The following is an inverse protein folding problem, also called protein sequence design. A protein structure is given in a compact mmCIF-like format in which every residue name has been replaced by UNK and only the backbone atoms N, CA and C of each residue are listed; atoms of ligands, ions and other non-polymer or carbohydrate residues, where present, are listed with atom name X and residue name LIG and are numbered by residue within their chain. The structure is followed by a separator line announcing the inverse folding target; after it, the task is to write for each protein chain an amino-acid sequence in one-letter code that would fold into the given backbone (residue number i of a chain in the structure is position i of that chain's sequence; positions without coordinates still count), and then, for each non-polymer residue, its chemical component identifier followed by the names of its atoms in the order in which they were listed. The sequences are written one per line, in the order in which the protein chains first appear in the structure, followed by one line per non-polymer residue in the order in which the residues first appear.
data_IF_409733620920
#
_entry.id   IF_409733620920
#
_cell.length_a   1.000
_cell.length_b   1.000
_cell.length_c   1.000
_cell.angle_alpha   90.00
_cell.angle_beta   90.00
_cell.angle_gamma   90.00
#
_symmetry.space_group_name_H-M   'P 1'
#
loop_
_entity.id
_entity.type
_entity.pdbx_description
1 polymer ?
#
# COMPACT_ATOMS: atom_id res chain seq x y z
N UNK A 1 47.95 10.00 -19.01
CA UNK A 1 46.34 10.18 -19.90
C UNK A 1 45.62 9.24 -19.20
N UNK A 2 44.66 9.28 -18.61
CA UNK A 2 43.46 8.64 -18.55
C UNK A 2 42.77 7.70 -19.92
N UNK A 3 42.86 6.89 -19.66
CA UNK A 3 41.58 6.07 -20.89
C UNK A 3 40.13 5.61 -20.25
N UNK A 4 39.19 6.67 -20.84
CA UNK A 4 37.58 6.30 -20.85
C UNK A 4 37.44 4.69 -21.16
N UNK A 5 36.63 3.96 -19.45
CA UNK A 5 36.32 3.19 -20.11
C UNK A 5 35.05 3.14 -20.76
N UNK A 6 34.92 2.41 -21.76
CA UNK A 6 33.46 2.76 -23.06
C UNK A 6 32.81 1.41 -22.23
N UNK A 7 31.36 1.47 -22.57
CA UNK A 7 29.93 1.42 -22.07
C UNK A 7 30.15 0.02 -22.97
N UNK A 8 30.40 -0.83 -21.55
CA UNK A 8 29.97 -2.56 -22.20
C UNK A 8 28.73 -2.88 -21.93
N UNK A 9 28.18 -3.22 -23.25
CA UNK A 9 26.83 -3.70 -23.63
C UNK A 9 26.44 -5.17 -22.62
N UNK A 10 25.30 -5.09 -21.68
CA UNK A 10 24.70 -6.19 -21.17
C UNK A 10 25.54 -7.83 -21.28
N UNK A 11 25.65 -8.36 -21.05
CA UNK A 11 26.16 -9.84 -20.73
C UNK A 11 24.66 -10.43 -21.32
N UNK A 12 24.76 -11.66 -21.72
CA UNK A 12 23.79 -12.65 -22.35
C UNK A 12 23.29 -12.76 -20.80
N UNK A 13 23.95 -13.35 -19.53
CA UNK A 13 23.57 -13.81 -18.40
C UNK A 13 23.03 -12.66 -17.64
N UNK A 14 23.24 -10.83 -17.95
CA UNK A 14 23.27 -10.19 -16.75
C UNK A 14 21.69 -9.57 -17.36
N UNK A 15 21.84 -10.09 -19.40
CA UNK A 15 20.04 -9.44 -20.17
C UNK A 15 18.91 -11.22 -19.45
N UNK A 16 19.70 -11.63 -19.19
CA UNK A 16 18.64 -13.51 -18.67
C UNK A 16 18.29 -13.07 -17.31
N UNK A 17 19.18 -12.55 -16.45
CA UNK A 17 18.67 -12.13 -14.93
C UNK A 17 17.64 -11.41 -15.08
N UNK A 18 18.16 -10.00 -15.52
CA UNK A 18 17.19 -8.76 -15.60
C UNK A 18 15.63 -9.37 -15.97
N UNK A 19 15.60 -10.11 -17.29
CA UNK A 19 14.52 -10.58 -17.84
C UNK A 19 13.71 -11.74 -16.85
N UNK A 20 14.61 -12.45 -16.10
CA UNK A 20 13.66 -13.25 -15.00
C UNK A 20 13.59 -12.55 -14.01
N UNK A 21 14.17 -11.53 -14.00
CA UNK A 21 13.72 -10.29 -12.94
C UNK A 21 12.05 -9.79 -13.48
N UNK A 22 12.10 -9.36 -14.62
CA UNK A 22 10.68 -8.89 -15.34
C UNK A 22 9.93 -10.01 -15.26
N UNK A 23 9.68 -11.26 -15.36
CA UNK A 23 9.08 -12.30 -15.61
C UNK A 23 8.39 -12.58 -13.71
N UNK A 24 9.35 -12.54 -13.23
CA UNK A 24 8.52 -13.09 -11.92
C UNK A 24 7.82 -12.03 -10.93
N UNK A 25 7.73 -11.01 -12.41
CA UNK A 25 6.28 -9.64 -11.67
C UNK A 25 5.33 -9.61 -12.91
N UNK A 26 4.37 -11.10 -12.55
CA UNK A 26 3.36 -11.67 -13.63
C UNK A 26 2.18 -10.10 -13.01
N UNK A 27 1.80 -9.89 -14.20
CA UNK A 27 0.77 -8.39 -13.65
C UNK A 27 -1.08 -9.07 -14.66
N UNK A 28 -2.16 -8.45 -14.21
CA UNK A 28 -3.14 -8.76 -14.19
C UNK A 28 -3.43 -7.27 -15.59
N UNK A 29 -4.51 -7.83 -15.93
CA UNK A 29 -4.89 -6.52 -17.03
C UNK A 29 -4.57 -5.44 -16.78
N UNK A 30 -4.57 -5.10 -15.75
CA UNK A 30 -4.66 -3.52 -14.89
C UNK A 30 -2.75 -3.42 -15.14
N UNK A 31 -2.27 -4.55 -14.57
CA UNK A 31 -0.58 -3.86 -14.37
C UNK A 31 -0.41 -4.12 -12.97
N UNK A 32 -1.60 -5.36 -12.30
CA UNK A 32 -1.41 -5.65 -10.61
C UNK A 32 -1.01 -7.05 -10.31
N UNK A 33 -0.33 -7.05 -9.30
CA UNK A 33 -0.12 -7.83 -8.22
C UNK A 33 -0.69 -8.17 -7.36
N UNK A 34 -1.89 -9.03 -7.22
CA UNK A 34 -2.99 -9.76 -6.09
C UNK A 34 -1.90 -10.35 -5.28
N UNK A 35 -1.79 -10.14 -4.21
CA UNK A 35 -1.47 -10.78 -3.08
C UNK A 35 -2.00 -12.34 -2.64
N UNK A 36 -1.53 -13.41 -2.73
CA UNK A 36 -2.56 -14.49 -2.12
C UNK A 36 -2.11 -14.51 -0.69
N UNK A 37 -3.21 -14.17 0.18
CA UNK A 37 -3.18 -14.20 1.35
C UNK A 37 -4.21 -15.73 1.47
N UNK A 38 -3.14 -16.46 2.42
CA UNK A 38 -4.04 -17.79 3.33
C UNK A 38 -4.39 -17.47 4.68
N UNK A 39 -5.76 -17.28 5.10
CA UNK A 39 -5.97 -16.97 6.57
C UNK A 39 -6.18 -18.43 7.19
N UNK A 40 -5.44 -19.05 8.17
CA UNK A 40 -5.45 -19.87 9.13
C UNK A 40 -6.64 -20.07 9.50
N UNK A 41 -7.21 -20.97 9.47
CA UNK A 41 -8.39 -21.34 9.83
C UNK A 41 -8.59 -21.50 11.20
N UNK A 42 -7.76 -21.71 12.08
CA UNK A 42 -7.26 -21.67 13.59
C UNK A 42 -8.10 -19.94 14.28
N UNK A 43 -7.44 -19.04 13.22
CA UNK A 43 -7.58 -17.69 13.60
C UNK A 43 -9.41 -17.03 13.92
N UNK A 44 -9.59 -17.02 15.12
CA UNK A 44 -11.05 -16.25 15.18
C UNK A 44 -10.83 -14.92 15.34
N UNK A 45 -11.78 -14.08 14.03
CA UNK A 45 -11.96 -12.60 14.55
C UNK A 45 -13.10 -12.39 15.04
N UNK A 46 -13.44 -11.14 15.75
CA UNK A 46 -14.62 -10.81 16.20
C UNK A 46 -15.72 -10.59 15.17
N UNK A 47 -15.16 -9.71 14.21
CA UNK A 47 -16.22 -9.35 12.99
C UNK A 47 -15.79 -9.47 11.77
N UNK A 48 -16.57 -9.92 10.49
CA UNK A 48 -15.91 -9.99 8.90
C UNK A 48 -14.93 -8.75 8.55
N UNK A 49 -15.60 -7.77 9.27
CA UNK A 49 -14.33 -6.65 8.95
C UNK A 49 -13.34 -6.90 9.32
N UNK A 50 -12.62 -6.81 10.47
CA UNK A 50 -11.57 -7.23 11.11
C UNK A 50 -10.60 -8.45 10.50
N UNK A 51 -11.63 -9.52 10.21
CA UNK A 51 -10.90 -10.80 9.11
C UNK A 51 -10.57 -10.05 7.58
N UNK A 52 -11.31 -9.10 7.23
CA UNK A 52 -10.96 -8.47 5.83
C UNK A 52 -9.81 -7.26 6.40
N UNK A 53 -9.61 -7.07 7.31
CA UNK A 53 -8.60 -6.12 7.38
C UNK A 53 -7.62 -7.03 7.91
N UNK A 54 -7.76 -8.23 8.39
CA UNK A 54 -6.34 -8.89 8.82
C UNK A 54 -5.81 -9.39 7.21
N UNK A 55 -6.50 -9.75 6.19
CA UNK A 55 -6.14 -9.86 4.99
C UNK A 55 -5.67 -9.05 4.19
N UNK A 56 -5.77 -7.75 4.36
CA UNK A 56 -5.32 -6.42 3.87
C UNK A 56 -3.87 -6.33 4.56
N UNK A 57 -4.14 -6.40 5.75
CA UNK A 57 -2.50 -5.84 6.25
C UNK A 57 -1.57 -7.32 6.34
N UNK A 58 -1.82 -8.82 6.49
CA UNK A 58 -1.19 -9.23 5.81
C UNK A 58 -0.61 -9.54 4.59
N UNK A 59 -1.09 -9.20 3.28
CA UNK A 59 -0.76 -8.62 1.82
C UNK A 59 0.11 -7.88 2.10
N UNK A 60 -0.26 -6.31 2.51
CA UNK A 60 0.47 -5.38 2.94
C UNK A 60 2.10 -5.91 3.16
N UNK A 61 2.26 -6.39 4.36
CA UNK A 61 3.03 -6.73 5.56
C UNK A 61 4.16 -8.02 4.45
N UNK A 62 3.05 -8.49 2.94
CA UNK A 62 4.09 -9.59 2.21
C UNK A 62 4.69 -8.43 1.37
N UNK A 63 4.12 -7.66 1.00
CA UNK A 63 4.54 -6.49 0.12
C UNK A 63 6.09 -5.28 0.79
N UNK A 64 5.84 -5.64 2.24
CA UNK A 64 6.28 -4.92 2.55
C UNK A 64 8.37 -5.67 2.38
N UNK A 65 9.41 -4.79 1.83
CA UNK A 65 10.36 -5.46 1.48
C UNK A 65 11.62 -5.15 2.58
N UNK A 66 11.47 -4.03 3.34
CA UNK A 66 12.44 -3.68 4.37
C UNK A 66 11.66 -2.75 5.32
N UNK A 67 11.79 -2.79 6.96
CA UNK A 67 11.27 -2.41 7.57
C UNK A 67 12.18 -2.23 9.04
N UNK A 68 13.11 -1.03 8.78
CA UNK A 68 13.99 -1.12 9.86
C UNK A 68 13.92 -0.92 11.04
N UNK A 69 12.63 0.00 11.10
CA UNK A 69 12.51 0.10 12.95
C UNK A 69 11.39 -1.22 13.49
N UNK A 70 11.30 -2.03 12.95
CA UNK A 70 10.38 -3.57 12.79
C UNK A 70 9.31 -3.09 13.80
N UNK A 71 8.81 -2.13 12.59
CA UNK A 71 6.94 -1.63 13.24
C UNK A 71 6.10 -2.55 12.90
N UNK A 72 5.87 -3.33 11.69
CA UNK A 72 5.12 -4.75 11.36
C UNK A 72 5.45 -5.76 12.04
N UNK A 73 6.31 -5.57 12.62
CA UNK A 73 6.64 -7.13 13.75
C UNK A 73 5.27 -7.67 14.23
N UNK A 74 4.30 -6.93 15.18
CA UNK A 74 3.43 -7.10 15.66
C UNK A 74 2.24 -7.51 15.16
N UNK A 75 2.17 -7.31 13.93
CA UNK A 75 1.04 -7.71 12.72
C UNK A 75 0.96 -9.14 12.39
N UNK A 76 0.99 -9.94 13.75
CA UNK A 76 0.22 -11.45 13.84
C UNK A 76 -0.87 -11.85 14.14
N UNK A 77 -1.33 -12.54 14.17
CA UNK A 77 -2.58 -13.44 14.82
C UNK A 77 -3.83 -11.88 14.68
N UNK A 78 -5.10 -12.86 14.81
CA UNK A 78 -6.25 -12.28 14.72
C UNK A 78 -6.68 -11.06 15.65
N UNK A 79 -5.96 -10.11 16.48
CA UNK A 79 -5.87 -9.14 17.53
C UNK A 79 -5.60 -7.58 16.26
N UNK A 80 -6.06 -7.93 15.06
CA UNK A 80 -5.90 -6.33 14.28
C UNK A 80 -5.74 -5.25 14.91
N UNK A 81 -6.44 -4.66 15.43
CA UNK A 81 -6.69 -3.77 16.43
C UNK A 81 -5.13 -3.01 17.37
N UNK A 82 -4.74 -4.58 17.69
CA UNK A 82 -3.94 -4.47 18.90
C UNK A 82 -2.63 -4.05 17.77
N UNK A 83 -2.54 -3.92 16.88
CA UNK A 83 -0.78 -3.87 15.69
C UNK A 83 -0.59 -2.15 15.38
N UNK A 84 0.74 -2.24 15.40
CA UNK A 84 1.93 -1.17 15.54
C UNK A 84 0.78 -0.17 14.35
N UNK A 85 0.53 1.18 14.11
CA UNK A 85 0.11 1.79 13.04
C UNK A 85 -1.23 1.80 12.69
N UNK A 86 -2.07 0.65 13.51
CA UNK A 86 -3.51 0.28 13.50
C UNK A 86 -4.57 0.80 14.18
N UNK A 87 -5.28 1.79 13.88
CA UNK A 87 -6.59 2.31 15.01
C UNK A 87 -7.46 1.60 14.30
N UNK A 88 -8.52 1.23 15.56
CA UNK A 88 -10.11 0.95 15.29
C UNK A 88 -10.97 1.84 15.96
N UNK A 89 -12.03 1.95 15.46
CA UNK A 89 -13.41 2.64 16.10
C UNK A 89 -14.16 1.85 15.60
N UNK A 90 -14.91 2.49 16.91
CA UNK A 90 -17.11 1.42 16.07
C UNK A 90 -17.05 1.96 14.35
N UNK A 91 -17.47 0.80 13.96
CA UNK A 91 -18.45 0.92 12.71
C UNK A 91 -19.20 2.10 12.68
N UNK A 92 -19.30 3.03 11.14
CA UNK A 92 -20.24 4.04 11.00
C UNK A 92 -21.30 3.69 11.01
N UNK A 93 -21.99 2.28 10.52
CA UNK A 93 -23.21 1.79 10.37
C UNK A 93 -23.92 1.69 11.48
N UNK A 94 -22.64 0.25 12.40
CA UNK A 94 -23.52 -0.30 13.71
C UNK A 94 -22.41 -0.16 14.56
N UNK A 95 -22.33 0.90 15.53
CA UNK A 95 -21.58 0.74 16.52
C UNK A 95 -20.86 0.45 17.86
N UNK A 96 -21.91 -0.86 17.57
CA UNK A 96 -21.71 -2.36 18.61
C UNK A 96 -20.21 -2.98 17.59
N UNK A 97 -20.17 -3.46 16.98
CA UNK A 97 -18.73 -3.78 16.12
C UNK A 97 -17.28 -2.65 16.05
N UNK A 98 -16.39 -3.34 15.82
CA UNK A 98 -15.28 -2.42 15.10
C UNK A 98 -15.18 -2.90 13.93
N UNK A 99 -14.45 -1.87 13.52
CA UNK A 99 -13.66 -2.28 12.54
C UNK A 99 -11.71 -1.05 12.21
N UNK A 100 -11.53 -1.75 11.31
CA UNK A 100 -9.87 -0.28 11.29
C UNK A 100 -10.43 0.99 10.57
N UNK A 101 -10.33 2.10 11.13
CA UNK A 101 -10.48 3.37 10.85
C UNK A 101 -9.57 4.29 10.42
N UNK A 102 -8.72 4.01 10.98
CA UNK A 102 -7.22 4.41 10.79
C UNK A 102 -5.81 3.83 10.60
N UNK A 103 -4.81 4.04 9.32
CA UNK A 103 -3.50 3.44 9.60
C UNK A 103 -2.84 4.59 9.71
N UNK A 104 -1.44 4.75 10.39
CA UNK A 104 -0.37 5.50 10.79
C UNK A 104 0.84 4.89 10.78
N UNK A 105 1.65 4.73 9.59
CA UNK A 105 2.74 4.14 10.12
C UNK A 105 3.71 5.99 9.74
N UNK A 106 3.63 6.79 10.06
CA UNK A 106 4.69 7.99 9.50
C UNK A 106 6.23 7.64 9.99
N UNK A 107 7.20 8.40 8.96
CA UNK A 107 8.25 7.99 9.57
C UNK A 107 8.69 6.69 10.17
N UNK A 108 8.20 5.57 9.10
CA UNK A 108 8.86 4.37 9.50
C UNK A 108 10.08 3.92 8.38
N UNK A 109 10.59 4.79 7.87
CA UNK A 109 11.51 4.09 6.26
C UNK A 109 10.68 2.71 5.92
N UNK A 110 9.88 2.50 5.75
CA UNK A 110 9.35 0.83 5.48
C UNK A 110 9.77 0.89 3.51
N UNK A 111 10.10 0.39 3.43
CA UNK A 111 10.09 0.13 1.81
C UNK A 111 9.55 -1.03 1.47
N UNK A 112 8.34 -1.02 0.07
CA UNK A 112 7.29 -1.67 0.29
C UNK A 112 6.64 -1.28 -1.35
N UNK A 113 5.50 -1.74 -1.27
CA UNK A 113 4.03 -0.94 -2.41
C UNK A 113 2.91 -1.51 -1.44
N UNK A 114 2.03 -0.51 -1.91
CA UNK A 114 0.54 -0.91 -1.52
C UNK A 114 -0.24 -1.68 -2.46
N UNK A 115 -0.21 -3.10 -1.80
CA UNK A 115 -1.02 -3.99 -2.47
C UNK A 115 -2.98 -3.70 -2.91
N UNK A 116 -3.33 -4.43 -3.74
CA UNK A 116 -4.91 -4.22 -3.69
C UNK A 116 -5.62 -4.98 -3.15
N UNK A 117 -5.45 -5.58 -2.33
CA UNK A 117 -6.12 -5.88 -1.06
C UNK A 117 -6.34 -4.96 0.00
N UNK A 118 -5.63 -4.01 -0.14
CA UNK A 118 -5.71 -3.08 0.81
C UNK A 118 -7.20 -1.94 0.77
N UNK A 119 -7.44 -2.13 -0.68
CA UNK A 119 -9.43 -1.78 -0.91
C UNK A 119 -10.15 -2.67 0.01
N UNK A 120 -9.68 -3.78 0.47
CA UNK A 120 -10.46 -4.09 1.67
C UNK A 120 -11.31 -3.92 3.17
N UNK A 121 -10.29 -2.66 3.12
CA UNK A 121 -10.33 -1.98 4.06
C UNK A 121 -11.18 -0.42 4.22
N UNK A 122 -12.64 -1.00 3.96
CA UNK A 122 -13.88 -0.11 3.55
C UNK A 122 -14.22 0.98 4.07
N UNK A 123 -13.94 0.42 5.77
CA UNK A 123 -14.21 1.62 6.64
C UNK A 123 -12.85 2.56 7.01
N UNK A 124 -11.69 1.97 5.97
CA UNK A 124 -11.03 3.59 6.22
C UNK A 124 -11.03 4.73 6.28
N UNK A 125 -10.44 5.88 7.42
CA UNK A 125 -11.17 7.54 6.94
C UNK A 125 -9.99 8.12 7.17
N UNK A 126 -8.44 7.57 7.81
CA UNK A 126 -7.28 7.97 7.77
C UNK A 126 -6.23 7.01 7.05
N UNK A 127 -5.45 7.50 6.18
CA UNK A 127 -3.99 6.86 5.98
C UNK A 127 -3.33 7.95 5.88
N UNK A 128 -2.17 7.51 6.56
CA UNK A 128 -0.90 8.28 6.52
C UNK A 128 0.17 7.30 6.78
N UNK A 129 1.12 7.38 5.33
CA UNK A 129 2.20 6.60 5.92
C UNK A 129 3.27 7.46 4.75
N UNK A 130 3.59 9.27 5.38
CA UNK A 130 4.47 10.17 5.05
C UNK A 130 5.72 9.37 5.70
N UNK A 131 6.80 10.31 4.75
CA UNK A 131 8.15 9.61 4.91
C UNK A 131 8.78 8.45 5.26
N UNK A 132 8.33 7.45 4.37
CA UNK A 132 8.61 6.23 3.99
C UNK A 132 9.57 5.93 2.37
N UNK A 133 9.60 4.72 2.50
CA UNK A 133 9.95 4.04 0.85
C UNK A 133 9.49 3.33 0.35
N UNK A 134 7.78 3.82 0.34
CA UNK A 134 6.92 3.01 -0.63
C UNK A 134 6.78 3.40 -2.38
N UNK A 135 6.56 2.32 -2.79
CA UNK A 135 7.23 2.83 -4.51
C UNK A 135 5.94 2.13 -4.89
N UNK A 136 5.90 2.41 -6.58
CA UNK A 136 4.95 2.15 -7.40
C UNK A 136 3.96 3.02 -7.87
N UNK A 137 2.17 2.45 -8.05
CA UNK A 137 1.05 3.86 -7.95
C UNK A 137 0.37 2.97 -7.32
N UNK A 138 -0.94 4.01 -6.93
CA UNK A 138 -1.90 3.84 -5.88
C UNK A 138 -2.63 2.96 -6.88
N UNK A 139 -2.83 1.84 -5.90
CA UNK A 139 -4.17 0.91 -6.25
C UNK A 139 -5.23 1.21 -6.54
N UNK A 140 -5.91 0.59 -7.67
CA UNK A 140 -7.14 0.95 -8.09
C UNK A 140 -8.47 0.46 -6.81
N UNK A 141 -7.96 -0.62 -6.58
CA UNK A 141 -9.12 -1.32 -5.28
C UNK A 141 -9.43 0.23 -4.52
N UNK A 142 -8.55 0.99 -4.46
CA UNK A 142 -8.71 2.83 -3.34
C UNK A 142 -10.13 2.97 -3.24
N UNK A 143 -10.60 2.85 -4.32
CA UNK A 143 -12.02 3.29 -5.04
C UNK A 143 -12.75 2.81 -4.22
N UNK A 144 -12.72 1.19 -3.37
CA UNK A 144 -13.69 1.02 -2.59
C UNK A 144 -13.74 1.76 -1.01
N UNK A 145 -12.68 2.43 -1.12
CA UNK A 145 -12.58 3.23 0.44
C UNK A 145 -13.59 4.51 0.39
N UNK A 146 -14.85 4.39 0.37
CA UNK A 146 -15.73 5.75 0.21
C UNK A 146 -15.41 6.55 1.32
N UNK A 147 -15.01 5.68 2.40
CA UNK A 147 -14.88 6.91 3.68
C UNK A 147 -13.61 7.02 4.56
N UNK A 148 -13.00 7.28 3.28
CA UNK A 148 -11.12 7.79 3.21
C UNK A 148 -11.32 9.17 3.34
N UNK A 149 -10.84 9.67 4.27
CA UNK A 149 -11.07 11.49 4.42
C UNK A 149 -9.84 12.00 4.35
N UNK A 150 -9.04 11.56 5.15
CA UNK A 150 -6.93 11.88 5.00
C UNK A 150 -6.51 10.78 4.34
N UNK A 151 -5.71 11.78 3.44
CA UNK A 151 -4.77 10.89 2.41
C UNK A 151 -3.57 10.99 3.00
N UNK A 152 -2.45 10.82 3.25
CA UNK A 152 -1.25 11.01 3.42
C UNK A 152 -0.37 10.17 2.81
N UNK A 153 0.59 10.15 1.67
CA UNK A 153 1.13 9.76 0.81
C UNK A 153 2.77 10.18 0.35
N UNK A 154 2.83 11.65 1.38
CA UNK A 154 3.76 12.82 0.77
C UNK A 154 5.01 11.71 1.70
N UNK A 155 6.14 12.21 0.94
CA UNK A 155 7.72 11.43 0.95
C UNK A 155 7.91 10.24 0.78
N UNK A 156 7.45 9.90 -0.13
CA UNK A 156 7.92 8.39 -0.74
C UNK A 156 8.45 8.37 -2.42
N UNK A 157 8.03 7.45 -2.72
CA UNK A 157 8.89 7.12 -4.08
C UNK A 157 7.08 6.66 -4.80
N UNK A 158 6.60 6.86 -5.29
CA UNK A 158 5.16 6.67 -5.53
C UNK A 158 5.20 7.84 -7.06
N UNK A 159 5.21 7.01 -8.01
CA UNK A 159 5.43 7.28 -9.73
C UNK A 159 4.36 7.26 -10.53
N UNK A 160 4.81 7.60 -11.45
CA UNK A 160 3.57 7.48 -12.81
C UNK A 160 2.60 8.71 -12.67
N UNK A 161 1.66 8.69 -13.63
CA UNK A 161 0.72 9.71 -13.20
C UNK A 161 -0.04 9.73 -12.41
N UNK A 162 -1.15 10.65 -12.79
CA UNK A 162 -1.71 11.13 -11.17
C UNK A 162 -2.94 10.17 -11.31
N UNK A 163 -3.10 9.30 -9.57
CA UNK A 163 -3.87 8.81 -9.43
C UNK A 163 -5.58 8.73 -9.71
N UNK A 164 -6.55 8.59 -10.31
CA UNK A 164 -7.29 9.14 -10.85
C UNK A 164 -8.27 8.21 -10.17
N UNK A 165 -7.97 6.79 -9.65
CA UNK A 165 -8.73 6.38 -8.76
C UNK A 165 -9.22 7.98 -7.48
N UNK A 166 -8.75 8.69 -6.81
CA UNK A 166 -8.60 9.30 -5.35
C UNK A 166 -9.70 10.88 -6.07
N UNK A 167 -9.84 10.91 -6.86
CA UNK A 167 -10.97 11.97 -8.02
C UNK A 167 -12.54 11.16 -7.34
N UNK A 168 -12.20 10.13 -7.35
CA UNK A 168 -13.45 9.15 -7.05
C UNK A 168 -13.47 8.72 -5.67
N UNK A 169 -13.28 9.39 -4.81
CA UNK A 169 -13.41 9.11 -3.01
C UNK A 169 -14.29 9.81 -2.85
N UNK A 170 -15.66 9.90 -2.62
CA UNK A 170 -16.50 11.13 -2.04
C UNK A 170 -16.56 11.77 -1.18
N UNK A 171 -15.25 11.72 0.16
CA UNK A 171 -15.47 12.20 1.22
C UNK A 171 -14.13 12.30 2.02
N UNK A 172 -13.22 12.03 0.60
CA UNK A 172 -12.28 12.95 0.64
C UNK A 172 -12.02 14.62 0.50
N UNK A 173 -11.30 14.76 2.01
CA UNK A 173 -10.99 16.41 2.21
C UNK A 173 -8.95 16.81 1.89
N UNK A 174 -8.45 15.76 2.81
CA UNK A 174 -7.59 16.37 2.53
C UNK A 174 -6.68 15.08 2.30
N UNK A 175 -5.89 15.70 0.96
CA UNK A 175 -4.96 14.73 -0.07
C UNK A 175 -3.25 15.34 0.07
N UNK A 176 -2.36 14.78 0.44
CA UNK A 176 -0.92 15.06 0.47
C UNK A 176 -0.15 13.97 -0.57
N UNK A 177 0.33 14.34 -1.36
CA UNK A 177 1.50 13.55 -2.45
C UNK A 177 2.56 14.69 -2.72
N UNK A 178 2.84 15.12 -1.94
CA UNK A 178 4.06 16.04 -2.00
C UNK A 178 5.51 15.33 -1.52
N UNK A 179 6.58 15.51 -2.33
CA UNK A 179 7.62 14.61 -2.61
C UNK A 179 7.27 13.13 -3.06
N UNK A 180 6.88 13.42 -4.39
CA UNK A 180 6.94 11.95 -4.77
C UNK A 180 7.28 11.99 -6.53
N UNK A 181 7.32 11.12 -6.92
CA UNK A 181 7.84 11.44 -9.07
C UNK A 181 6.28 10.72 -9.47
N UNK A 182 5.55 11.60 -9.25
CA UNK A 182 4.51 11.96 -10.03
C UNK A 182 4.62 12.63 -11.16
N UNK A 183 4.03 12.39 -12.31
CA UNK A 183 4.07 12.67 -13.66
C UNK A 183 2.88 13.06 -14.65
N UNK A 184 3.47 13.67 -15.50
CA UNK A 184 2.15 14.76 -16.01
C UNK A 184 1.12 15.99 -15.63
N UNK A 185 0.11 16.06 -16.07
CA UNK A 185 -0.79 16.93 -15.78
C UNK A 185 -1.51 16.95 -14.35
N UNK A 186 -1.58 18.03 -13.56
CA UNK A 186 -2.87 17.84 -12.48
C UNK A 186 -3.90 17.82 -13.23
N UNK A 187 -4.89 16.87 -12.87
CA UNK A 187 -6.35 17.07 -13.22
C UNK A 187 -7.02 18.20 -12.73
N UNK A 188 -7.90 18.85 -13.85
CA UNK A 188 -8.55 19.88 -13.88
C UNK A 188 -10.18 19.44 -12.57
N UNK A 189 -9.82 18.11 -12.32
CA UNK A 189 -11.39 17.82 -10.84
C UNK A 189 -11.22 18.02 -9.85
N UNK A 190 -9.66 18.44 -9.71
CA UNK A 190 -9.29 18.54 -8.28
C UNK A 190 -9.89 20.23 -7.73
#
# INVERSE_FOLDING_TARGET
VVPIAGHGGLTDAEAHYIRQRQLLYYRDEFGDRGENVTVDPSLVFENPRIRNAYIALQAWKQAILSDPYNLTADWVGSAVCSYTGVFCAPAPDNKRIRTVAGIDLNHGDIAGYLPEELGLLTDLALFHINSNRFCGTVPHKFENLKLLFELDLSNNRFAGKFPKVLLRLPQLKFLDLRYNEFEGTVPREL
#
